data_IF_264518414764
#
_entry.id   IF_264518414764
#
_cell.length_a   1.000
_cell.length_b   1.000
_cell.length_c   1.000
_cell.angle_alpha   90.00
_cell.angle_beta   90.00
_cell.angle_gamma   90.00
#
_symmetry.space_group_name_H-M   'P 1'
#
loop_
_entity.id
_entity.type
_entity.pdbx_description
1 polymer ?
#
# COMPACT_ATOMS: atom_id res chain seq x y z
N UNK A 1 -6.90 10.28 38.67
CA UNK A 1 -7.83 9.97 37.71
C UNK A 1 -9.67 10.22 37.46
N UNK A 2 -9.93 10.79 37.12
CA UNK A 2 -11.44 11.19 37.40
C UNK A 2 -12.23 10.61 36.27
N UNK A 3 -13.51 10.35 36.91
CA UNK A 3 -14.93 9.63 36.52
C UNK A 3 -15.50 10.16 35.41
N UNK A 4 -16.27 10.07 34.47
CA UNK A 4 -17.61 10.48 34.05
C UNK A 4 -18.25 9.07 33.41
N UNK A 5 -19.66 8.49 33.58
CA UNK A 5 -20.33 8.10 32.87
C UNK A 5 -21.26 8.79 32.29
N UNK A 6 -22.05 8.13 31.25
CA UNK A 6 -23.57 8.98 30.92
C UNK A 6 -23.81 8.01 29.29
N UNK A 7 -24.61 7.06 29.57
CA UNK A 7 -26.13 7.01 29.38
C UNK A 7 -26.61 7.09 28.36
N UNK A 8 -27.28 6.22 27.32
CA UNK A 8 -28.58 6.03 27.13
C UNK A 8 -29.65 6.42 26.20
N UNK A 9 -30.12 6.23 25.12
CA UNK A 9 -31.03 7.17 24.71
C UNK A 9 -32.13 6.35 24.04
N UNK A 10 -32.67 4.92 23.92
CA UNK A 10 -34.13 4.60 23.36
C UNK A 10 -35.09 5.73 22.77
N UNK A 11 -34.90 5.14 21.08
CA UNK A 11 -36.28 5.77 20.73
C UNK A 11 -36.72 4.86 19.44
N UNK A 12 -37.98 4.35 19.44
CA UNK A 12 -38.74 3.66 18.41
C UNK A 12 -40.10 4.93 19.44
N UNK A 13 -41.43 4.31 18.62
CA UNK A 13 -41.25 4.18 17.28
C UNK A 13 -42.62 4.82 16.36
N UNK A 14 -43.22 4.42 15.20
CA UNK A 14 -44.30 4.50 14.41
C UNK A 14 -44.19 4.97 13.14
N UNK A 15 -45.20 4.78 12.03
CA UNK A 15 -46.35 4.00 11.54
C UNK A 15 -46.68 3.84 10.25
N UNK A 16 -47.54 2.42 9.92
CA UNK A 16 -48.36 2.13 8.45
C UNK A 16 -48.32 3.00 7.62
N UNK A 17 -48.34 2.54 6.36
CA UNK A 17 -48.81 2.49 5.24
C UNK A 17 -49.17 1.20 4.47
N UNK A 18 -49.85 0.46 4.10
CA UNK A 18 -50.37 -0.41 3.19
C UNK A 18 -51.38 0.25 2.51
N UNK A 19 -51.25 0.63 1.35
CA UNK A 19 -52.34 -0.03 0.53
C UNK A 19 -51.68 -0.82 -1.03
N UNK A 20 -52.67 -1.77 -1.07
CA UNK A 20 -53.89 -1.89 -1.54
C UNK A 20 -54.40 -2.64 -3.02
N UNK A 21 -54.93 -3.67 -2.51
CA UNK A 21 -54.85 -4.55 -3.73
C UNK A 21 -55.66 -4.19 -5.07
N UNK A 22 -55.78 -4.70 -5.86
CA UNK A 22 -56.45 -4.63 -7.47
C UNK A 22 -56.06 -4.12 -8.78
N UNK A 23 -56.50 -4.68 -9.76
CA UNK A 23 -55.80 -4.67 -11.13
C UNK A 23 -55.69 -5.76 -12.12
N UNK A 24 -55.78 -6.49 -11.48
CA UNK A 24 -56.21 -8.09 -12.87
C UNK A 24 -57.36 -7.13 -13.81
N UNK A 25 -56.80 -6.42 -14.53
CA UNK A 25 -57.53 -6.66 -15.91
C UNK A 25 -57.75 -7.48 -16.41
N UNK A 26 -59.20 -8.65 -16.36
CA UNK A 26 -59.54 -9.16 -16.89
C UNK A 26 -60.49 -8.63 -18.33
N UNK A 27 -59.85 -8.30 -19.69
CA UNK A 27 -60.28 -7.95 -20.86
C UNK A 27 -61.27 -8.72 -21.34
N UNK A 28 -62.41 -8.74 -20.00
CA UNK A 28 -63.79 -9.64 -20.76
C UNK A 28 -64.30 -8.94 -21.95
N UNK A 29 -64.04 -9.61 -22.97
CA UNK A 29 -65.01 -9.22 -24.19
C UNK A 29 -65.93 -9.90 -24.11
N UNK A 30 -67.12 -8.56 -24.18
CA UNK A 30 -68.55 -8.86 -23.97
C UNK A 30 -68.89 -8.00 -25.57
N UNK A 31 -68.84 -8.36 -26.18
CA UNK A 31 -69.47 -7.94 -27.26
C UNK A 31 -70.28 -8.72 -28.44
N UNK A 32 -71.69 -8.97 -27.58
CA UNK A 32 -72.71 -9.85 -28.45
C UNK A 32 -72.64 -8.50 -29.56
N UNK A 33 -72.85 -9.38 -30.61
CA UNK A 33 -73.09 -8.78 -31.67
C UNK A 33 -74.69 -8.50 -31.32
N UNK A 34 -75.48 -7.52 -31.55
CA UNK A 34 -77.03 -7.95 -31.76
C UNK A 34 -77.43 -8.84 -33.22
N UNK A 35 -77.83 -9.77 -33.32
CA UNK A 35 -78.07 -10.72 -34.38
C UNK A 35 -79.69 -9.70 -34.51
N UNK A 36 -79.41 -8.80 -35.71
CA UNK A 36 -80.48 -8.14 -36.33
C UNK A 36 -80.94 -9.18 -37.22
N UNK A 37 -82.23 -9.91 -36.33
CA UNK A 37 -83.33 -10.49 -37.38
C UNK A 37 -83.80 -9.42 -37.94
N UNK A 38 -83.77 -9.44 -39.09
CA UNK A 38 -85.13 -8.72 -40.42
C UNK A 38 -86.11 -9.66 -40.03
N UNK A 39 -87.03 -9.08 -39.14
CA UNK A 39 -88.55 -9.39 -39.06
C UNK A 39 -89.28 -8.93 -39.44
N UNK A 40 -90.31 -8.99 -40.49
CA UNK A 40 -91.68 -8.16 -40.80
C UNK A 40 -91.70 -7.88 -42.19
N UNK A 41 -91.93 -8.68 -43.25
CA UNK A 41 -93.15 -8.34 -43.90
C UNK A 41 -93.34 -6.75 -44.21
N UNK A 42 -92.36 -6.77 -45.46
CA UNK A 42 -93.07 -5.28 -46.13
C UNK A 42 -93.37 -5.55 -47.13
N UNK A 43 -94.81 -5.39 -47.27
CA UNK A 43 -95.39 -5.88 -48.67
C UNK A 43 -95.15 -5.35 -50.08
N UNK A 44 -94.56 -6.40 -51.16
CA UNK A 44 -94.27 -6.27 -52.17
C UNK A 44 -95.27 -5.08 -52.82
N UNK A 45 -95.31 -4.24 -52.77
CA UNK A 45 -95.66 -3.28 -53.83
C UNK A 45 -94.71 -2.65 -54.80
N UNK A 46 -94.52 -3.71 -55.75
CA UNK A 46 -94.18 -3.17 -57.33
C UNK A 46 -94.54 -1.90 -57.57
N UNK A 47 -94.11 -0.78 -57.40
CA UNK A 47 -94.64 0.48 -57.80
C UNK A 47 -93.20 0.28 -58.29
N UNK A 48 -93.11 0.20 -59.90
CA UNK A 48 -92.57 0.88 -61.08
C UNK A 48 -92.31 2.14 -60.62
N UNK A 49 -91.42 2.87 -60.06
CA UNK A 49 -90.81 3.93 -60.10
C UNK A 49 -89.87 4.16 -61.28
N UNK A 50 -89.90 4.35 -62.34
CA UNK A 50 -88.57 5.10 -63.18
C UNK A 50 -87.67 5.57 -62.70
N UNK A 51 -86.79 4.81 -62.51
CA UNK A 51 -85.46 5.63 -62.13
C UNK A 51 -85.57 6.44 -63.42
N UNK A 52 -85.08 7.75 -63.32
CA UNK A 52 -84.87 8.62 -64.32
C UNK A 52 -83.36 8.71 -65.01
N UNK A 53 -82.97 8.52 -65.94
CA UNK A 53 -81.09 8.25 -66.13
C UNK A 53 -80.64 9.64 -65.82
N UNK A 54 -81.01 10.89 -65.58
CA UNK A 54 -80.20 11.46 -64.24
C UNK A 54 -80.24 10.98 -63.02
N UNK A 55 -81.42 10.78 -62.19
CA UNK A 55 -80.80 9.53 -61.34
C UNK A 55 -79.89 9.01 -61.03
N UNK A 56 -80.22 7.96 -61.99
CA UNK A 56 -78.80 7.07 -62.59
C UNK A 56 -77.98 7.35 -62.35
N UNK A 57 -77.02 8.63 -62.99
CA UNK A 57 -76.35 9.33 -63.38
C UNK A 57 -76.06 9.65 -62.13
N UNK A 58 -76.64 10.41 -61.48
CA UNK A 58 -76.33 11.10 -59.67
C UNK A 58 -75.71 10.05 -59.19
N UNK A 59 -76.26 8.72 -58.87
CA UNK A 59 -76.15 7.17 -57.87
C UNK A 59 -74.62 7.07 -58.46
N UNK A 60 -74.41 6.71 -60.27
CA UNK A 60 -73.20 6.17 -60.53
C UNK A 60 -72.17 7.26 -59.91
N UNK A 61 -72.29 8.81 -59.92
CA UNK A 61 -71.24 9.44 -59.68
C UNK A 61 -70.66 9.81 -58.60
N UNK A 62 -72.08 9.34 -57.54
CA UNK A 62 -71.89 9.50 -56.15
C UNK A 62 -71.17 7.98 -55.35
N UNK A 63 -71.52 6.93 -56.10
CA UNK A 63 -70.58 5.60 -55.97
C UNK A 63 -69.50 5.72 -56.19
N UNK A 64 -69.06 6.25 -57.11
CA UNK A 64 -67.47 6.81 -57.88
C UNK A 64 -67.02 7.45 -56.62
N UNK A 65 -67.84 8.52 -56.82
CA UNK A 65 -66.97 9.55 -55.28
C UNK A 65 -66.35 8.68 -53.74
N UNK A 66 -67.41 7.94 -53.08
CA UNK A 66 -67.54 7.39 -52.41
C UNK A 66 -65.69 6.37 -52.62
N UNK A 67 -66.18 5.66 -53.50
CA UNK A 67 -65.36 4.29 -53.97
C UNK A 67 -63.42 5.41 -53.97
N UNK A 68 -63.39 6.87 -54.65
CA UNK A 68 -62.48 7.60 -54.62
C UNK A 68 -62.28 7.83 -53.05
N UNK A 69 -62.89 8.57 -52.44
CA UNK A 69 -62.36 8.87 -51.08
C UNK A 69 -62.00 7.68 -49.98
N UNK A 70 -62.98 6.65 -50.53
CA UNK A 70 -62.32 5.04 -49.54
C UNK A 70 -61.53 4.53 -49.80
N UNK A 71 -60.93 4.85 -51.21
CA UNK A 71 -59.60 4.34 -51.74
C UNK A 71 -58.40 5.88 -50.89
N UNK A 72 -58.52 6.70 -50.79
CA UNK A 72 -57.95 7.71 -50.22
C UNK A 72 -57.80 7.62 -48.55
N UNK A 73 -59.22 7.23 -47.85
CA UNK A 73 -58.56 6.52 -46.31
C UNK A 73 -57.64 5.53 -46.35
N UNK A 74 -58.03 4.84 -47.31
CA UNK A 74 -56.96 3.20 -46.97
C UNK A 74 -55.36 3.13 -47.20
N UNK A 75 -55.24 4.05 -48.02
CA UNK A 75 -54.16 5.15 -48.96
C UNK A 75 -53.43 5.50 -47.64
N UNK A 76 -54.28 6.15 -47.01
CA UNK A 76 -53.46 7.31 -45.48
C UNK A 76 -53.00 6.44 -44.89
N UNK A 77 -54.39 5.54 -44.40
CA UNK A 77 -54.34 4.60 -42.93
C UNK A 77 -52.79 3.85 -43.09
N UNK A 78 -52.88 3.03 -44.46
CA UNK A 78 -51.39 2.05 -44.79
C UNK A 78 -50.32 3.05 -44.97
N UNK A 79 -50.56 4.33 -44.67
CA UNK A 79 -49.42 5.07 -44.93
C UNK A 79 -48.76 4.88 -43.49
N UNK A 80 -49.88 5.39 -42.11
CA UNK A 80 -49.80 5.50 -41.16
C UNK A 80 -49.46 4.51 -40.23
N UNK A 81 -49.96 3.40 -41.02
CA UNK A 81 -49.79 2.14 -40.59
C UNK A 81 -47.87 1.57 -40.12
N UNK A 82 -47.82 2.49 -41.55
CA UNK A 82 -46.17 2.02 -41.81
C UNK A 82 -45.26 2.73 -40.99
N UNK A 83 -45.46 4.30 -40.92
CA UNK A 83 -45.07 5.19 -40.03
C UNK A 83 -44.76 4.88 -38.74
N UNK A 84 -45.98 4.04 -37.66
CA UNK A 84 -45.99 3.42 -36.44
C UNK A 84 -45.40 2.18 -36.45
N UNK A 85 -45.36 1.45 -37.28
CA UNK A 85 -44.58 -0.06 -37.35
C UNK A 85 -42.51 0.63 -37.55
N UNK A 86 -42.52 1.94 -38.09
CA UNK A 86 -40.96 2.27 -37.95
C UNK A 86 -40.46 3.01 -36.78
N UNK A 87 -41.89 3.82 -36.24
CA UNK A 87 -41.43 4.86 -34.71
C UNK A 87 -41.34 3.53 -33.91
N UNK A 88 -42.24 2.52 -33.72
CA UNK A 88 -42.11 1.59 -32.78
C UNK A 88 -40.67 0.67 -32.76
N UNK A 89 -40.65 0.02 -33.98
CA UNK A 89 -38.98 -0.38 -33.92
C UNK A 89 -37.28 0.29 -33.98
N UNK A 90 -37.75 2.06 -34.23
CA UNK A 90 -36.65 2.57 -34.11
C UNK A 90 -36.60 3.36 -32.22
N UNK A 91 -38.00 3.57 -31.19
CA UNK A 91 -38.00 3.37 -30.31
C UNK A 91 -37.29 1.92 -29.29
N UNK A 92 -37.96 0.55 -29.98
CA UNK A 92 -37.59 -0.37 -29.45
C UNK A 92 -35.75 -0.87 -29.56
N UNK A 93 -35.09 -0.07 -31.06
CA UNK A 93 -33.82 -0.15 -30.89
C UNK A 93 -33.09 1.00 -30.00
N UNK A 94 -33.80 2.15 -29.75
CA UNK A 94 -32.93 3.10 -29.25
C UNK A 94 -33.42 2.87 -27.52
N UNK A 95 -34.25 2.18 -27.27
CA UNK A 95 -34.28 1.61 -25.30
C UNK A 95 -33.19 0.43 -25.30
N UNK A 96 -33.35 -0.40 -26.27
CA UNK A 96 -32.17 -1.47 -26.00
C UNK A 96 -30.74 -0.76 -26.28
N UNK A 97 -30.43 0.25 -26.97
CA UNK A 97 -28.89 0.70 -27.06
C UNK A 97 -28.77 1.66 -25.66
N UNK A 98 -29.78 1.90 -25.16
CA UNK A 98 -30.13 2.73 -23.63
C UNK A 98 -29.43 1.86 -22.70
N UNK A 99 -30.01 0.75 -22.82
CA UNK A 99 -29.63 -0.20 -21.56
C UNK A 99 -28.49 -0.73 -21.86
N UNK A 100 -28.18 -0.78 -22.77
CA UNK A 100 -26.48 -1.31 -22.95
C UNK A 100 -25.80 -0.52 -23.04
N UNK A 101 -25.64 1.05 -23.12
CA UNK A 101 -24.74 1.88 -22.52
C UNK A 101 -24.19 1.91 -21.34
N UNK A 102 -25.90 1.97 -21.08
CA UNK A 102 -26.10 1.85 -19.24
C UNK A 102 -25.25 0.53 -18.36
N UNK A 103 -25.21 -0.40 -18.91
CA UNK A 103 -23.97 -1.46 -18.73
C UNK A 103 -22.93 -1.41 -19.05
N UNK A 104 -22.57 -0.89 -19.93
CA UNK A 104 -21.46 -0.79 -20.43
C UNK A 104 -20.79 -0.02 -19.61
N UNK A 105 -21.38 1.24 -18.80
CA UNK A 105 -21.19 2.37 -18.29
C UNK A 105 -21.02 2.21 -16.36
N UNK A 106 -21.76 1.29 -16.54
CA UNK A 106 -21.75 0.28 -15.35
C UNK A 106 -20.51 -0.12 -14.93
N UNK A 107 -20.13 -0.97 -15.92
CA UNK A 107 -19.07 -1.81 -15.81
C UNK A 107 -17.51 -1.24 -16.11
N UNK A 108 -17.84 -0.11 -17.03
CA UNK A 108 -16.17 1.02 -16.34
C UNK A 108 -16.18 1.68 -15.22
N UNK A 109 -17.15 2.11 -14.50
CA UNK A 109 -17.43 2.63 -13.47
C UNK A 109 -16.67 1.39 -12.11
N UNK A 110 -17.33 0.34 -11.96
CA UNK A 110 -16.97 -0.84 -11.22
C UNK A 110 -15.24 -1.20 -11.37
N UNK A 111 -14.96 -1.42 -12.72
CA UNK A 111 -13.62 -1.48 -13.01
C UNK A 111 -12.46 -0.28 -12.57
N UNK A 112 -13.02 1.16 -12.79
CA UNK A 112 -12.20 1.95 -12.14
C UNK A 112 -12.56 1.68 -10.38
N UNK A 113 -13.31 1.66 -10.28
CA UNK A 113 -13.52 2.14 -8.58
C UNK A 113 -12.37 0.61 -8.01
N UNK A 114 -12.34 -0.38 -8.56
CA UNK A 114 -11.37 -1.68 -8.35
C UNK A 114 -10.09 -1.01 -8.22
N UNK A 115 -9.34 -0.70 -9.33
CA UNK A 115 -8.17 0.32 -9.75
C UNK A 115 -7.73 1.24 -8.69
N UNK A 116 -8.58 2.08 -8.04
CA UNK A 116 -8.71 3.10 -7.46
C UNK A 116 -8.48 2.36 -5.95
N UNK A 117 -9.00 1.47 -5.99
CA UNK A 117 -8.97 0.66 -4.54
C UNK A 117 -7.68 -0.01 -4.18
N UNK A 118 -6.78 -0.41 -5.43
CA UNK A 118 -6.07 -1.30 -5.46
C UNK A 118 -4.48 -0.62 -5.48
N UNK A 119 -4.86 0.45 -6.12
CA UNK A 119 -3.87 1.66 -5.69
C UNK A 119 -3.48 2.40 -4.59
N UNK A 120 -4.94 2.57 -3.72
CA UNK A 120 -5.08 3.16 -2.46
C UNK A 120 -4.02 2.71 -1.61
N UNK A 121 -4.45 0.88 -2.00
CA UNK A 121 -3.72 -0.13 -0.91
C UNK A 121 -2.10 0.04 -1.16
N UNK A 122 -1.85 -0.13 -2.47
CA UNK A 122 -0.30 0.00 -3.16
C UNK A 122 0.35 1.21 -2.10
N UNK A 123 -0.23 2.36 -2.71
CA UNK A 123 0.47 3.73 -1.84
C UNK A 123 0.50 3.46 -0.29
N UNK A 124 -0.50 3.40 0.26
CA UNK A 124 -0.51 2.98 1.67
C UNK A 124 0.91 1.48 1.80
N UNK A 125 0.59 0.77 1.17
CA UNK A 125 2.18 -0.09 1.56
C UNK A 125 3.61 0.54 1.48
N UNK A 126 3.49 1.20 0.07
CA UNK A 126 4.74 2.23 -0.42
C UNK A 126 5.26 3.09 0.88
N UNK A 127 4.19 3.76 1.11
CA UNK A 127 4.87 4.48 2.69
C UNK A 127 5.07 3.61 4.04
N UNK A 128 4.41 2.83 4.36
CA UNK A 128 5.29 1.92 5.19
C UNK A 128 6.40 1.60 5.44
N UNK A 129 6.62 0.94 3.62
CA UNK A 129 8.35 0.60 3.32
C UNK A 129 9.05 1.63 3.29
N UNK A 130 8.72 3.19 3.22
CA UNK A 130 9.57 4.12 3.47
C UNK A 130 9.79 4.66 4.41
N UNK A 131 8.42 4.32 5.74
CA UNK A 131 8.53 4.74 6.58
C UNK A 131 9.88 4.05 8.12
N UNK A 132 9.57 2.66 7.22
CA UNK A 132 10.78 1.55 7.52
C UNK A 132 12.34 1.93 7.21
N UNK A 133 12.47 2.06 6.00
CA UNK A 133 13.95 2.85 5.35
C UNK A 133 14.42 3.60 6.48
N UNK A 134 13.33 4.73 6.25
CA UNK A 134 13.98 5.94 6.90
C UNK A 134 14.22 5.59 8.75
N UNK A 135 13.88 4.96 9.34
CA UNK A 135 13.95 4.18 10.43
C UNK A 135 15.26 3.63 10.77
N UNK A 136 15.58 2.34 9.55
CA UNK A 136 16.80 1.87 9.16
C UNK A 136 17.89 2.77 9.00
N UNK A 137 17.42 4.15 8.27
CA UNK A 137 18.74 4.62 7.93
C UNK A 137 19.13 5.92 9.31
N UNK A 138 17.88 5.56 9.95
CA UNK A 138 18.72 6.56 11.47
C UNK A 138 19.64 5.49 12.26
N UNK A 139 18.92 3.95 12.33
CA UNK A 139 19.96 3.31 13.13
C UNK A 139 20.83 3.09 12.61
N UNK A 140 21.52 3.18 11.23
CA UNK A 140 22.18 3.07 10.27
C UNK A 140 23.11 3.67 10.86
N UNK A 141 23.26 5.42 10.87
CA UNK A 141 23.51 6.31 11.03
C UNK A 141 24.30 6.28 12.53
N UNK A 142 23.53 6.34 13.39
CA UNK A 142 24.12 6.23 14.72
C UNK A 142 24.99 4.86 14.75
N UNK A 143 24.61 3.87 14.29
CA UNK A 143 25.58 2.31 14.51
C UNK A 143 27.05 3.38 14.06
N UNK A 144 27.10 4.27 12.86
CA UNK A 144 27.95 4.60 12.18
C UNK A 144 28.57 5.52 13.37
N UNK A 145 28.18 6.21 13.85
CA UNK A 145 29.12 7.50 14.84
C UNK A 145 29.61 6.52 16.31
N UNK A 146 28.57 5.73 16.85
CA UNK A 146 29.00 4.57 17.95
C UNK A 146 30.70 3.89 17.36
N UNK A 147 30.71 3.11 15.83
CA UNK A 147 31.62 2.78 15.22
C UNK A 147 32.85 3.94 15.68
N UNK A 148 32.64 4.82 15.05
CA UNK A 148 33.04 5.78 15.19
C UNK A 148 34.64 6.32 16.30
N UNK A 149 33.69 6.56 17.51
CA UNK A 149 33.66 6.62 18.56
C UNK A 149 34.64 5.39 19.59
N UNK A 150 34.51 4.42 18.57
CA UNK A 150 34.78 3.17 19.23
C UNK A 150 36.39 3.30 19.04
N UNK A 151 36.51 3.03 17.51
CA UNK A 151 37.64 3.41 16.91
C UNK A 151 38.83 4.17 17.57
N UNK A 152 38.22 5.78 17.62
CA UNK A 152 38.71 6.64 18.14
C UNK A 152 39.32 6.39 19.98
N UNK A 153 38.68 5.50 20.65
CA UNK A 153 39.20 5.28 21.74
C UNK A 153 40.30 3.94 21.72
N UNK A 154 39.89 3.12 20.78
CA UNK A 154 41.23 2.15 20.21
C UNK A 154 42.33 2.94 20.12
N UNK A 155 42.30 3.80 19.27
CA UNK A 155 43.61 4.31 18.98
C UNK A 155 43.65 4.99 20.31
N UNK A 156 43.60 5.83 20.62
CA UNK A 156 44.08 6.42 21.84
C UNK A 156 44.50 5.55 22.86
N UNK A 157 44.20 4.20 22.95
CA UNK A 157 44.57 2.81 23.92
C UNK A 157 45.93 2.41 23.26
N UNK A 158 45.99 2.20 21.53
CA UNK A 158 46.88 1.95 21.17
C UNK A 158 48.22 2.94 21.57
N UNK A 159 47.90 4.17 20.93
CA UNK A 159 48.97 5.00 21.59
C UNK A 159 49.67 5.00 23.07
N UNK A 160 48.67 5.50 24.11
CA UNK A 160 48.93 5.20 25.23
C UNK A 160 50.01 3.59 25.84
N UNK A 161 49.82 2.37 24.81
CA UNK A 161 50.84 0.93 25.44
C UNK A 161 51.93 1.21 24.37
N UNK A 162 51.96 2.27 23.35
CA UNK A 162 53.03 2.39 22.33
C UNK A 162 53.92 3.41 23.36
N UNK A 163 53.59 4.29 24.15
CA UNK A 163 54.22 4.84 24.62
C UNK A 163 54.92 4.38 26.17
N UNK A 164 53.96 3.36 26.54
CA UNK A 164 54.44 2.64 27.60
C UNK A 164 55.38 1.86 27.58
N UNK A 165 55.69 0.96 25.75
CA UNK A 165 56.83 0.42 25.74
C UNK A 165 57.88 1.25 25.26
N UNK A 166 57.79 2.01 24.95
CA UNK A 166 58.86 3.01 25.01
C UNK A 166 59.60 3.62 26.04
N UNK A 167 59.09 3.63 27.01
CA UNK A 167 59.24 3.86 28.56
C UNK A 167 59.78 2.81 29.36
N UNK A 168 59.18 2.18 28.81
CA UNK A 168 59.67 0.26 29.67
C UNK A 168 60.51 0.02 29.01
N UNK A 169 61.28 -0.10 27.60
CA UNK A 169 62.46 0.16 26.55
C UNK A 169 64.28 0.67 27.24
N UNK A 170 63.44 2.19 27.58
CA UNK A 170 64.27 3.60 28.24
C UNK A 170 65.10 3.09 29.45
N UNK A 171 63.86 2.05 30.45
CA UNK A 171 63.96 1.88 31.78
C UNK A 171 64.79 0.77 31.82
N UNK A 172 65.04 -0.02 30.74
CA UNK A 172 65.71 -1.64 30.54
C UNK A 172 66.61 -1.19 30.08
N UNK A 173 66.88 -0.26 28.77
CA UNK A 173 68.43 0.02 28.84
C UNK A 173 69.17 0.67 30.30
N UNK A 174 68.54 1.39 30.93
CA UNK A 174 69.23 1.97 31.90
C UNK A 174 69.72 1.16 33.11
N UNK A 175 68.83 0.21 32.84
CA UNK A 175 69.55 -0.57 34.38
C UNK A 175 70.10 -1.70 33.56
N UNK A 176 70.26 -1.80 32.10
CA UNK A 176 71.53 -2.64 31.54
C UNK A 176 72.85 -1.61 31.78
N UNK A 177 72.67 -0.76 31.51
CA UNK A 177 73.92 0.46 31.82
C UNK A 177 74.52 0.50 33.10
N UNK A 178 73.38 0.76 34.43
CA UNK A 178 73.52 0.94 35.39
C UNK A 178 74.34 -0.59 35.97
N UNK A 179 73.76 -1.60 35.70
CA UNK A 179 74.35 -3.15 35.99
C UNK A 179 75.69 -3.25 35.59
N UNK A 180 75.81 -2.41 34.26
CA UNK A 180 77.17 -3.21 33.38
C UNK A 180 78.36 -2.39 34.44
N UNK A 181 77.69 -1.17 35.06
CA UNK A 181 79.09 0.32 35.50
C UNK A 181 79.22 -0.84 37.00
N UNK A 182 78.16 -1.26 38.06
CA UNK A 182 78.35 -1.83 39.14
C UNK A 182 79.19 -2.97 38.58
N UNK A 183 78.90 -4.00 38.00
CA UNK A 183 79.89 -4.72 37.41
C UNK A 183 81.31 -4.59 37.25
N UNK A 184 81.89 -3.62 36.97
CA UNK A 184 82.94 -2.88 36.87
C UNK A 184 83.25 -2.71 38.10
N UNK A 185 82.90 -1.81 39.00
CA UNK A 185 83.02 -1.22 40.31
C UNK A 185 83.23 -2.49 40.78
N UNK A 186 82.49 -3.40 41.09
CA UNK A 186 82.63 -4.77 41.96
C UNK A 186 84.11 -5.23 41.35
N UNK A 187 84.74 -5.56 40.17
CA UNK A 187 85.45 -6.42 39.71
C UNK A 187 86.80 -5.44 40.18
N UNK A 188 86.82 -3.87 40.35
CA UNK A 188 87.81 -3.02 40.91
C UNK A 188 87.77 -3.52 42.43
N UNK A 189 86.76 -3.11 42.97
CA UNK A 189 86.75 -3.50 44.43
C UNK A 189 87.22 -4.85 44.50
N UNK A 190 86.46 -6.06 44.03
CA UNK A 190 87.30 -7.66 44.32
C UNK A 190 89.21 -7.26 44.14
N UNK A 191 89.96 -6.87 42.94
CA UNK A 191 91.06 -6.71 43.30
C UNK A 191 91.98 -6.06 43.99
N UNK A 192 91.08 -5.14 44.48
CA UNK A 192 91.67 -4.00 45.28
C UNK A 192 91.65 -5.04 46.81
N UNK A 193 90.68 -5.22 47.15
CA UNK A 193 90.62 -6.25 48.45
C UNK A 193 91.90 -7.90 47.97
N UNK A 194 92.10 -8.15 47.20
CA UNK A 194 92.87 -9.24 46.80
C UNK A 194 94.30 -8.52 47.29
N UNK A 195 94.53 -7.25 46.93
CA UNK A 195 95.67 -6.77 47.44
C UNK A 195 96.14 -6.55 48.43
N UNK A 196 95.56 -6.28 48.71
CA UNK A 196 95.14 -5.56 50.29
C UNK A 196 95.78 -6.39 51.22
N UNK A 197 94.40 -7.82 50.95
CA UNK A 197 95.26 -9.14 51.14
C UNK A 197 96.48 -9.94 51.37
N UNK A 198 96.73 -9.44 50.52
CA UNK A 198 97.85 -9.77 49.66
C UNK A 198 99.19 -9.24 50.64
N UNK A 199 98.85 -7.77 50.86
CA UNK A 199 99.83 -7.02 51.57
C UNK A 199 99.92 -7.32 52.92
N UNK A 200 98.83 -7.15 53.66
CA UNK A 200 98.59 -7.96 54.85
C UNK A 200 99.39 -9.23 55.20
N UNK A 201 99.35 -9.98 54.45
CA UNK A 201 99.40 -11.38 54.32
C UNK A 201 101.49 -11.10 54.38
N UNK A 202 102.15 -10.71 53.42
CA UNK A 202 103.60 -10.38 53.43
C UNK A 202 103.66 -9.48 54.60
N UNK A 203 102.84 -8.45 55.16
CA UNK A 203 103.82 -7.52 56.43
C UNK A 203 103.32 -8.74 57.56
N UNK A 204 102.34 -9.41 57.94
CA UNK A 204 102.67 -10.68 58.74
C UNK A 204 103.49 -11.40 58.92
N UNK A 205 103.94 -12.15 57.73
CA UNK A 205 104.94 -13.14 57.37
C UNK A 205 106.11 -12.27 57.90
N UNK A 206 106.73 -11.05 57.59
CA UNK A 206 107.66 -10.46 57.89
C UNK A 206 107.76 -10.23 59.63
N UNK A 207 106.67 -9.77 59.97
CA UNK A 207 106.60 -9.59 61.76
C UNK A 207 106.73 -11.08 62.15
N UNK A 208 106.17 -11.87 61.86
CA UNK A 208 106.68 -13.40 62.38
C UNK A 208 108.24 -13.80 62.15
N UNK A 209 108.68 -13.26 60.99
CA UNK A 209 110.30 -13.63 60.94
C UNK A 209 110.90 -13.18 62.07
N UNK A 210 110.87 -10.96 62.31
CA UNK A 210 111.34 -10.66 63.11
C UNK A 210 111.23 -10.80 64.46
N UNK A 211 109.90 -11.17 65.09
CA UNK A 211 109.93 -12.19 66.14
C UNK A 211 110.68 -12.89 66.30
N UNK A 212 110.56 -13.87 65.68
CA UNK A 212 111.36 -15.26 65.65
C UNK A 212 112.79 -14.55 65.95
N UNK A 213 113.39 -14.11 64.49
CA UNK A 213 114.92 -13.73 64.58
C UNK A 213 115.52 -13.15 66.10
N UNK A 214 114.44 -12.17 66.79
CA UNK A 214 114.55 -11.53 68.22
C UNK A 214 114.97 -12.77 69.40
N UNK A 215 113.81 -13.69 69.10
CA UNK A 215 114.00 -15.16 70.02
C UNK A 215 115.06 -15.80 69.93
N UNK A 216 116.17 -16.38 68.74
CA UNK A 216 116.88 -16.67 68.50
C UNK A 216 118.47 -15.84 69.27
N UNK A 217 118.18 -14.33 69.49
CA UNK A 217 119.19 -13.56 69.61
C UNK A 217 119.49 -12.92 71.25
N UNK A 218 117.73 -14.03 71.95
CA UNK A 218 118.23 -13.99 73.53
C UNK A 218 118.53 -15.53 74.31
N UNK A 219 118.97 -16.58 73.21
CA UNK A 219 119.44 -17.27 74.02
C UNK A 219 120.92 -17.81 73.96
#
# INVERSE_FOLDING_TARGET
MARRNENLTLDQPRQHYSPGSEGRFVLRRSASVPSIHPHGETELFTVEDDITTEQLAVIEHLEKLHCDEMAGWQTTLSGHAKELSEIRSKLAKATNRGKLRKKSAKQRAQSRDAEISSLKEELANQKQCNDTIETWAAEAEEAVVDMKQHVNSLTFQLKSMRDQREQLAARVNHLMETNTALRKKNKVAAKQMRNTEHEMNLTNKLLWMRLFNRGRKQV
#
